data_IF_815347609574
#
_entry.id   IF_815347609574
#
_cell.length_a   1.000
_cell.length_b   1.000
_cell.length_c   1.000
_cell.angle_alpha   90.00
_cell.angle_beta   90.00
_cell.angle_gamma   90.00
#
_symmetry.space_group_name_H-M   'P 1'
#
loop_
_entity.id
_entity.type
_entity.pdbx_description
1 polymer ?
#
# COMPACT_ATOMS: atom_id res chain seq x y z
N UNK A 1 -27.96 -73.11 26.81
CA UNK A 1 -27.64 -72.40 26.09
C UNK A 1 -27.76 -70.85 26.62
N UNK A 2 -26.64 -70.75 27.04
CA UNK A 2 -26.88 -69.12 28.34
C UNK A 2 -27.05 -67.80 26.95
N UNK A 3 -28.20 -67.15 27.58
CA UNK A 3 -28.98 -65.61 27.68
C UNK A 3 -27.43 -64.59 26.69
N UNK A 4 -28.61 -63.88 25.96
CA UNK A 4 -28.52 -62.41 26.51
C UNK A 4 -29.58 -61.35 26.34
N UNK A 5 -29.61 -60.41 26.87
CA UNK A 5 -30.91 -59.11 26.56
C UNK A 5 -30.42 -58.13 26.34
N UNK A 6 -30.61 -57.46 25.28
CA UNK A 6 -30.62 -56.12 24.71
C UNK A 6 -30.58 -55.02 25.77
N UNK A 7 -29.38 -54.28 26.06
CA UNK A 7 -29.10 -53.07 26.23
C UNK A 7 -29.01 -52.11 25.71
N UNK A 8 -30.34 -51.45 25.86
CA UNK A 8 -30.11 -49.49 25.14
C UNK A 8 -28.66 -48.32 25.73
N UNK A 9 -28.61 -47.91 24.78
CA UNK A 9 -28.07 -46.48 25.14
C UNK A 9 -27.19 -46.43 26.27
N UNK A 10 -26.15 -45.55 26.28
CA UNK A 10 -25.41 -44.65 25.41
C UNK A 10 -23.90 -44.19 26.03
N UNK A 11 -23.05 -44.30 25.48
CA UNK A 11 -20.98 -43.77 26.10
C UNK A 11 -21.44 -42.17 25.70
N UNK A 12 -20.60 -41.45 26.65
CA UNK A 12 -19.74 -41.50 27.69
C UNK A 12 -19.13 -40.17 27.34
N UNK A 13 -18.05 -39.62 28.99
CA UNK A 13 -17.61 -38.86 29.17
C UNK A 13 -17.63 -37.09 29.16
N UNK A 14 -17.18 -36.90 30.40
CA UNK A 14 -16.82 -35.85 30.94
C UNK A 14 -15.69 -35.05 29.83
N UNK A 15 -15.97 -33.24 29.48
CA UNK A 15 -14.88 -32.61 29.52
C UNK A 15 -15.09 -31.21 29.87
N UNK A 16 -13.77 -30.37 30.35
CA UNK A 16 -13.92 -29.10 30.82
C UNK A 16 -14.32 -28.16 29.64
N UNK A 17 -14.95 -27.36 30.32
CA UNK A 17 -15.08 -25.47 29.22
C UNK A 17 -13.51 -25.06 29.57
N UNK A 18 -13.38 -24.59 28.32
CA UNK A 18 -12.65 -22.64 27.70
C UNK A 18 -13.49 -21.97 27.75
N UNK A 19 -13.59 -20.79 28.08
CA UNK A 19 -13.92 -19.80 27.37
C UNK A 19 -13.02 -19.30 26.31
N UNK A 20 -13.72 -19.13 24.95
CA UNK A 20 -12.75 -18.79 23.89
C UNK A 20 -13.20 -17.15 23.67
N UNK A 21 -12.11 -16.63 24.10
CA UNK A 21 -12.00 -15.39 24.14
C UNK A 21 -12.00 -15.15 22.48
N UNK A 22 -12.94 -14.64 21.23
CA UNK A 22 -12.69 -14.56 19.70
C UNK A 22 -11.66 -13.17 20.28
N UNK A 23 -10.80 -13.21 19.49
CA UNK A 23 -9.58 -12.43 18.99
C UNK A 23 -10.46 -12.07 17.86
N UNK A 24 -10.64 -10.77 17.93
CA UNK A 24 -10.20 -9.78 16.47
C UNK A 24 -9.57 -9.71 15.94
N UNK A 25 -9.93 -10.55 14.57
CA UNK A 25 -8.48 -10.27 13.59
C UNK A 25 -9.37 -9.17 12.61
N UNK A 26 -7.98 -7.78 13.02
CA UNK A 26 -8.71 -6.84 11.98
C UNK A 26 -8.76 -7.52 11.00
N UNK A 27 -9.85 -7.65 10.36
CA UNK A 27 -9.80 -7.79 8.48
C UNK A 27 -9.14 -6.38 7.98
N UNK A 28 -7.90 -6.58 7.56
CA UNK A 28 -6.96 -5.33 7.10
C UNK A 28 -8.09 -5.55 5.37
N UNK A 29 -9.56 -4.98 5.61
CA UNK A 29 -9.29 -3.91 4.35
C UNK A 29 -7.99 -3.12 4.17
N UNK A 30 -7.91 -3.49 2.57
CA UNK A 30 -7.28 -1.87 2.34
C UNK A 30 -7.13 -1.07 2.27
N UNK A 31 -6.43 -0.34 3.73
CA UNK A 31 -6.71 0.77 4.00
C UNK A 31 -5.28 1.59 3.04
N UNK A 32 -6.23 2.29 1.89
CA UNK A 32 -5.67 3.03 1.33
C UNK A 32 -5.02 4.19 1.86
N UNK A 33 -3.15 3.90 2.32
CA UNK A 33 -2.79 5.42 2.88
C UNK A 33 -2.98 6.23 2.08
N UNK A 34 -3.09 7.62 3.03
CA UNK A 34 -2.95 8.78 2.51
C UNK A 34 -3.93 9.62 1.30
N UNK A 35 -5.27 10.27 2.17
CA UNK A 35 -5.61 11.47 0.89
C UNK A 35 -4.38 12.29 2.03
N UNK A 36 -3.28 12.64 0.92
CA UNK A 36 -2.43 13.76 1.20
C UNK A 36 -3.04 15.28 1.29
N UNK A 37 -3.13 15.91 2.48
CA UNK A 37 -3.43 16.84 2.59
C UNK A 37 -2.59 17.81 1.60
N UNK A 38 -3.22 18.70 0.58
CA UNK A 38 -2.27 19.29 -0.42
C UNK A 38 -1.52 20.53 0.11
N UNK A 39 -0.54 20.57 0.23
CA UNK A 39 0.46 21.19 0.37
C UNK A 39 1.88 20.50 1.73
N UNK A 40 1.52 20.10 1.94
CA UNK A 40 2.54 18.95 2.72
C UNK A 40 2.98 18.07 2.44
N UNK A 41 4.71 18.26 2.58
CA UNK A 41 5.80 17.48 2.23
C UNK A 41 6.07 16.48 3.01
N UNK A 42 5.59 15.08 2.50
CA UNK A 42 5.71 14.14 3.05
C UNK A 42 7.42 13.80 3.63
N UNK A 43 7.91 13.92 4.79
CA UNK A 43 9.53 14.06 5.19
C UNK A 43 10.01 12.53 4.68
N UNK A 44 9.24 11.38 4.46
CA UNK A 44 9.72 10.17 4.16
C UNK A 44 9.68 10.25 2.14
N UNK A 45 9.52 10.62 1.54
CA UNK A 45 9.27 10.61 0.23
C UNK A 45 10.54 11.00 -0.58
N UNK A 46 10.95 10.41 -1.70
CA UNK A 46 9.83 9.61 -2.27
C UNK A 46 9.68 8.13 -1.42
N UNK A 47 8.44 7.48 -2.01
CA UNK A 47 8.10 6.26 -1.30
C UNK A 47 8.05 5.25 -2.08
N UNK A 48 8.69 4.04 -2.21
CA UNK A 48 8.49 3.09 -3.19
C UNK A 48 7.27 2.29 -3.07
N UNK A 49 6.87 2.07 -4.33
CA UNK A 49 5.19 1.32 -4.46
C UNK A 49 4.95 1.43 -5.97
N UNK A 50 4.07 0.33 -6.13
CA UNK A 50 3.26 0.23 -7.41
C UNK A 50 1.83 1.69 -8.16
N UNK A 51 2.68 2.04 -9.26
CA UNK A 51 2.47 3.25 -9.45
C UNK A 51 1.48 3.22 -10.41
N UNK A 52 0.38 4.05 -10.61
CA UNK A 52 -0.66 3.89 -11.40
C UNK A 52 -0.72 5.13 -12.77
N UNK A 53 0.25 5.90 -12.65
CA UNK A 53 0.24 7.28 -13.06
C UNK A 53 1.40 7.08 -14.55
N UNK A 54 0.71 7.48 -15.87
CA UNK A 54 1.22 7.25 -16.94
C UNK A 54 2.04 8.37 -17.16
N UNK A 55 2.94 8.15 -18.51
CA UNK A 55 3.83 9.09 -18.29
C UNK A 55 3.67 10.62 -18.74
N UNK A 56 2.43 10.70 -19.54
CA UNK A 56 1.67 11.62 -19.26
C UNK A 56 0.85 12.10 -18.06
N UNK A 57 0.93 11.65 -17.52
CA UNK A 57 -0.16 11.99 -16.33
C UNK A 57 1.36 12.63 -15.26
N UNK A 58 2.54 11.98 -15.39
CA UNK A 58 3.55 11.95 -14.46
C UNK A 58 4.01 13.49 -14.82
N UNK A 59 4.01 13.56 -15.98
CA UNK A 59 4.25 14.96 -16.51
C UNK A 59 3.66 16.09 -16.66
N UNK A 60 2.10 15.81 -16.55
CA UNK A 60 1.62 17.29 -16.32
C UNK A 60 1.91 17.58 -14.94
N UNK A 61 2.00 16.34 -13.67
CA UNK A 61 1.69 17.01 -12.68
C UNK A 61 3.07 17.89 -12.45
N UNK A 62 4.34 17.19 -13.13
CA UNK A 62 5.69 17.93 -12.60
C UNK A 62 5.82 19.29 -13.52
N UNK A 63 5.00 19.82 -14.77
CA UNK A 63 4.73 21.22 -15.07
C UNK A 63 3.92 21.68 -14.32
N UNK A 64 2.94 21.24 -13.48
CA UNK A 64 2.18 22.00 -12.39
C UNK A 64 2.85 22.40 -11.43
N UNK A 65 3.91 21.58 -11.20
CA UNK A 65 4.64 22.17 -9.98
C UNK A 65 6.06 22.98 -9.97
N UNK A 66 5.97 23.65 -11.74
CA UNK A 66 6.85 24.67 -11.76
C UNK A 66 8.18 23.91 -12.63
N UNK A 67 8.15 22.79 -12.73
CA UNK A 67 9.44 22.49 -13.27
C UNK A 67 8.90 22.42 -15.02
N UNK A 68 10.09 22.39 -15.91
CA UNK A 68 10.26 22.59 -16.98
C UNK A 68 11.41 21.93 -17.76
N UNK A 69 11.53 21.88 -19.44
CA UNK A 69 12.38 20.71 -19.95
C UNK A 69 12.55 19.48 -19.43
N UNK A 70 11.15 18.59 -18.85
CA UNK A 70 11.29 17.76 -18.62
C UNK A 70 12.05 16.62 -19.87
N UNK A 71 12.63 15.86 -19.14
CA UNK A 71 13.59 14.99 -20.29
C UNK A 71 13.76 13.77 -19.44
N UNK A 72 14.08 12.49 -19.85
CA UNK A 72 14.56 11.07 -19.48
C UNK A 72 12.89 10.89 -18.44
N UNK A 73 12.04 11.02 -19.22
CA UNK A 73 10.91 10.43 -17.82
C UNK A 73 10.73 9.45 -17.63
N UNK A 74 10.89 8.58 -16.86
CA UNK A 74 10.59 6.56 -17.08
C UNK A 74 10.26 6.36 -15.46
N UNK A 75 9.68 5.25 -15.96
CA UNK A 75 8.66 4.84 -14.55
C UNK A 75 10.67 3.52 -14.20
N UNK A 76 10.78 3.64 -12.73
CA UNK A 76 11.54 2.91 -12.41
C UNK A 76 10.99 1.26 -11.81
N UNK A 77 11.67 0.40 -11.57
CA UNK A 77 11.23 -0.42 -11.22
C UNK A 77 10.63 -0.60 -9.59
N UNK A 78 11.09 0.09 -8.71
CA UNK A 78 10.15 1.11 -7.71
C UNK A 78 9.15 1.37 -7.78
N UNK A 79 8.97 1.31 -8.90
CA UNK A 79 7.56 2.40 -9.29
C UNK A 79 7.85 3.99 -8.95
N UNK A 80 8.67 4.27 -9.06
CA UNK A 80 9.33 5.84 -9.02
C UNK A 80 9.55 6.63 -10.47
N UNK A 81 8.79 7.44 -10.58
CA UNK A 81 8.77 8.06 -12.27
C UNK A 81 10.25 8.80 -11.88
N UNK A 82 10.93 8.71 -12.66
CA UNK A 82 12.61 10.13 -12.67
C UNK A 82 12.55 10.81 -14.03
N UNK A 83 12.98 11.50 -13.62
CA UNK A 83 13.00 12.70 -14.46
C UNK A 83 14.45 13.88 -14.79
N UNK A 84 14.94 14.00 -15.77
CA UNK A 84 15.98 15.69 -15.81
C UNK A 84 14.73 16.50 -16.01
N UNK A 85 14.88 17.68 -15.66
CA UNK A 85 14.17 18.78 -15.68
C UNK A 85 14.99 20.05 -15.11
N UNK A 86 14.25 21.11 -15.21
CA UNK A 86 14.90 22.40 -15.03
C UNK A 86 14.21 23.40 -13.81
N UNK A 87 14.26 23.75 -12.20
CA UNK A 87 13.41 24.48 -11.66
C UNK A 87 14.35 25.59 -11.74
N UNK A 88 13.69 26.96 -11.43
CA UNK A 88 14.26 28.34 -11.19
C UNK A 88 15.57 28.52 -12.64
N UNK A 89 15.62 27.51 -13.84
CA UNK A 89 16.69 27.64 -14.81
C UNK A 89 17.49 26.75 -14.50
N UNK A 90 17.61 26.18 -13.22
CA UNK A 90 18.57 24.96 -12.81
C UNK A 90 18.24 24.21 -13.02
N UNK A 91 19.13 23.43 -13.64
CA UNK A 91 18.98 21.65 -13.88
C UNK A 91 19.12 20.73 -12.61
N UNK A 92 17.69 19.71 -12.30
CA UNK A 92 17.65 19.23 -11.32
C UNK A 92 17.30 18.04 -11.54
N UNK A 93 17.47 16.60 -11.09
CA UNK A 93 16.99 15.37 -11.19
C UNK A 93 15.37 15.64 -10.04
N UNK A 94 14.67 14.92 -10.93
CA UNK A 94 13.17 15.28 -10.12
C UNK A 94 12.65 13.87 -10.20
N UNK A 95 11.94 13.07 -8.66
CA UNK A 95 11.30 11.97 -8.79
C UNK A 95 9.84 12.47 -8.09
N UNK A 96 8.91 11.62 -8.66
CA UNK A 96 7.42 11.08 -8.51
C UNK A 96 6.88 10.28 -7.98
N UNK A 97 6.74 9.73 -6.79
CA UNK A 97 6.35 8.79 -6.40
C UNK A 97 4.49 8.17 -6.57
N UNK A 98 4.47 7.44 -5.95
CA UNK A 98 2.96 6.70 -6.54
C UNK A 98 1.92 7.54 -5.50
N UNK A 99 2.21 8.39 -4.52
CA UNK A 99 1.23 8.79 -3.92
C UNK A 99 0.94 10.81 -4.33
N UNK A 100 1.82 10.95 -5.34
CA UNK A 100 2.34 12.40 -6.37
C UNK A 100 3.38 13.06 -5.29
N UNK A 101 4.18 12.27 -4.28
CA UNK A 101 4.81 12.99 -3.55
C UNK A 101 6.06 13.60 -4.92
N UNK A 102 6.70 15.00 -4.99
CA UNK A 102 7.47 15.48 -5.78
C UNK A 102 8.94 15.76 -4.98
N UNK A 103 9.84 14.86 -4.97
CA UNK A 103 11.40 15.44 -4.51
C UNK A 103 12.47 15.56 -5.52
N UNK A 104 13.50 16.65 -5.58
CA UNK A 104 14.51 16.74 -6.06
C UNK A 104 15.80 16.56 -5.55
N UNK A 105 16.38 16.16 -6.54
CA UNK A 105 18.33 15.62 -6.21
C UNK A 105 19.48 16.77 -6.93
#
# INVERSE_FOLDING_TARGET
MKRSIRNLAGAAFLLLAPAAFAQTTPTEEPQTPAVTTPGEKNPKAPVPGQNSFTEDQAKERLTEEGFSNIMNLQLGEDGIWRAEAARDGQPVKVLLDFQGNITTQ
#
